data_IF_608046399161
#
_entry.id   IF_608046399161
#
_cell.length_a   1.000
_cell.length_b   1.000
_cell.length_c   1.000
_cell.angle_alpha   90.00
_cell.angle_beta   90.00
_cell.angle_gamma   90.00
#
_symmetry.space_group_name_H-M   'P 1'
#
loop_
_entity.id
_entity.type
_entity.pdbx_description
1 polymer ?
#
# COMPACT_ATOMS: atom_id res chain seq x y z
N UNK A 1 13.71 4.79 -14.41
CA UNK A 1 12.45 5.55 -13.84
C UNK A 1 11.77 5.32 -14.95
N UNK A 2 11.46 4.83 -16.02
CA UNK A 2 10.74 4.52 -17.57
C UNK A 2 9.84 3.35 -16.91
N UNK A 3 9.65 2.00 -16.20
CA UNK A 3 9.69 1.14 -16.25
C UNK A 3 8.51 1.39 -15.77
N UNK A 4 8.33 1.62 -14.43
CA UNK A 4 7.41 1.95 -13.79
C UNK A 4 5.86 2.60 -14.47
N UNK A 5 6.20 3.66 -14.84
CA UNK A 5 5.25 4.47 -16.03
C UNK A 5 4.37 3.22 -16.78
N UNK A 6 5.72 2.65 -17.97
CA UNK A 6 4.77 1.49 -18.73
C UNK A 6 4.33 0.29 -18.23
N UNK A 7 4.83 -0.08 -16.79
CA UNK A 7 3.69 -1.15 -15.89
C UNK A 7 2.45 -0.60 -16.06
N UNK A 8 2.06 0.53 -15.62
CA UNK A 8 0.70 1.47 -15.24
C UNK A 8 0.11 1.34 -16.72
N UNK A 9 0.82 1.95 -17.66
CA UNK A 9 -0.28 2.23 -18.87
C UNK A 9 -0.22 0.92 -19.81
N UNK A 10 0.38 0.19 -19.05
CA UNK A 10 0.20 -2.11 -19.21
C UNK A 10 -0.68 -2.53 -18.84
N UNK A 11 -0.78 -2.06 -17.65
CA UNK A 11 -1.96 -2.74 -16.75
C UNK A 11 -3.03 -1.84 -17.00
N UNK A 12 -3.45 -0.87 -17.47
CA UNK A 12 -4.68 -0.24 -17.53
C UNK A 12 -4.81 -0.48 -19.44
N UNK A 13 -4.09 -0.99 -19.99
CA UNK A 13 -5.03 -1.92 -21.55
C UNK A 13 -4.99 -2.96 -21.20
N UNK A 14 -4.25 -3.89 -20.48
CA UNK A 14 -4.87 -5.20 -19.81
C UNK A 14 -6.13 -5.27 -19.13
N UNK A 15 -6.18 -4.37 -18.29
CA UNK A 15 -7.48 -3.79 -17.76
C UNK A 15 -8.95 -3.28 -18.72
N UNK A 16 -8.93 -2.76 -19.61
CA UNK A 16 -9.65 -2.60 -20.48
C UNK A 16 -9.87 -3.36 -21.63
N UNK A 17 -8.76 -4.26 -21.95
CA UNK A 17 -9.23 -5.55 -22.63
C UNK A 17 -9.16 -6.93 -21.98
N UNK A 18 -9.18 -7.32 -20.57
CA UNK A 18 -9.55 -8.41 -19.86
C UNK A 18 -9.26 -7.57 -18.56
N UNK A 19 -10.44 -7.93 -17.62
CA UNK A 19 -10.65 -7.72 -16.09
C UNK A 19 -10.06 -8.65 -15.56
N UNK A 20 -10.49 -10.01 -16.25
CA UNK A 20 -9.89 -11.83 -14.98
C UNK A 20 -8.92 -11.38 -15.48
N UNK A 21 -8.11 -10.98 -16.68
CA UNK A 21 -6.45 -10.85 -16.55
C UNK A 21 -5.53 -9.90 -15.85
N UNK A 22 -6.34 -9.09 -15.90
CA UNK A 22 -5.76 -7.59 -14.83
C UNK A 22 -5.62 -8.14 -13.92
N UNK A 23 -7.06 -8.50 -13.28
CA UNK A 23 -6.91 -9.50 -11.77
C UNK A 23 -5.82 -10.10 -11.40
N UNK A 24 -5.68 -11.21 -11.86
CA UNK A 24 -4.44 -12.17 -11.84
C UNK A 24 -3.03 -10.90 -12.04
N UNK A 25 -2.68 -10.24 -12.82
CA UNK A 25 -1.94 -9.14 -12.73
C UNK A 25 -1.78 -8.52 -12.14
N UNK A 26 -2.60 -7.95 -11.11
CA UNK A 26 -2.98 -6.78 -10.25
C UNK A 26 -1.77 -6.80 -9.17
N UNK A 27 -1.20 -7.86 -8.84
CA UNK A 27 0.18 -8.02 -7.37
C UNK A 27 1.39 -7.32 -7.90
N UNK A 28 1.71 -7.85 -9.37
CA UNK A 28 2.68 -7.38 -10.31
C UNK A 28 2.79 -5.52 -10.32
N UNK A 29 1.65 -5.00 -11.00
CA UNK A 29 1.02 -3.89 -11.30
C UNK A 29 1.43 -2.76 -9.93
N UNK A 30 0.71 -3.49 -8.63
CA UNK A 30 0.57 -3.24 -7.30
C UNK A 30 1.45 -1.76 -6.73
N UNK A 31 2.51 -2.25 -6.70
CA UNK A 31 3.81 -0.63 -6.33
C UNK A 31 3.79 -0.17 -7.30
N UNK A 32 3.32 -0.06 -8.94
CA UNK A 32 3.88 0.56 -9.30
C UNK A 32 2.67 1.80 -9.18
N UNK A 33 1.44 1.36 -9.49
CA UNK A 33 -0.04 1.84 -9.40
C UNK A 33 0.42 2.60 -8.17
N UNK A 34 0.27 2.68 -6.82
CA UNK A 34 0.51 3.35 -4.97
C UNK A 34 1.44 4.42 -5.98
N UNK A 35 2.66 4.12 -6.23
CA UNK A 35 3.85 5.04 -6.35
C UNK A 35 3.05 5.50 -7.49
N UNK A 36 2.33 5.87 -8.73
CA UNK A 36 1.92 6.81 -9.45
C UNK A 36 0.30 7.11 -8.87
N UNK A 37 -0.08 6.80 -7.90
CA UNK A 37 -1.21 7.46 -7.02
C UNK A 37 -2.60 6.52 -8.02
N UNK A 38 -2.89 5.70 -8.59
CA UNK A 38 -3.51 5.52 -9.58
C UNK A 38 -4.67 4.97 -9.07
N UNK A 39 -5.21 5.76 -7.88
CA UNK A 39 -6.59 5.51 -7.10
C UNK A 39 -7.73 4.80 -7.77
N UNK A 40 -7.70 5.30 -9.11
CA UNK A 40 -8.71 5.08 -10.19
C UNK A 40 -9.12 3.50 -10.34
N UNK A 41 -7.58 3.60 -10.86
CA UNK A 41 -7.40 2.08 -11.02
C UNK A 41 -7.40 0.93 -9.51
N UNK A 42 -6.69 1.32 -8.79
CA UNK A 42 -6.51 0.54 -7.39
C UNK A 42 -7.78 -0.19 -6.65
N UNK A 43 -8.91 1.05 -7.30
CA UNK A 43 -9.85 1.10 -6.05
C UNK A 43 -11.22 -0.44 -6.57
N UNK A 44 -10.59 -1.23 -6.97
CA UNK A 44 -10.71 -2.12 -8.13
C UNK A 44 -10.31 -3.09 -7.38
N UNK A 45 -9.21 -3.42 -7.08
CA UNK A 45 -8.53 -4.57 -6.62
C UNK A 45 -8.25 -4.51 -5.15
N UNK A 46 -7.89 -3.11 -4.46
CA UNK A 46 -8.19 -2.90 -2.78
C UNK A 46 -10.18 -3.76 -2.90
N UNK A 47 -10.24 -4.58 -2.03
CA UNK A 47 -11.68 -4.24 -1.17
C UNK A 47 -11.50 -3.62 0.23
N UNK A 48 -11.03 -4.30 1.35
CA UNK A 48 -10.60 -3.39 2.67
C UNK A 48 -9.31 -2.90 2.98
N UNK A 49 -8.76 -1.95 3.27
CA UNK A 49 -7.44 -1.86 3.23
C UNK A 49 -7.05 -2.00 4.48
N UNK A 50 -7.99 -2.33 5.61
CA UNK A 50 -7.53 -2.83 7.03
C UNK A 50 -7.52 -4.26 6.89
N UNK A 51 -8.16 -5.11 5.68
CA UNK A 51 -7.87 -6.27 5.29
C UNK A 51 -6.67 -6.68 4.68
N UNK A 52 -6.36 -5.80 3.87
CA UNK A 52 -4.83 -6.02 2.99
C UNK A 52 -3.61 -5.43 4.01
N UNK A 53 -3.75 -4.48 4.86
CA UNK A 53 -2.94 -4.22 5.86
C UNK A 53 -2.79 -5.37 6.62
N UNK A 54 -3.64 -6.36 7.25
CA UNK A 54 -3.24 -7.36 7.92
C UNK A 54 -2.60 -8.30 6.80
N UNK A 55 -2.91 -8.64 5.51
CA UNK A 55 -1.89 -9.39 5.06
C UNK A 55 -0.55 -9.20 4.97
N UNK A 56 -0.34 -8.19 4.26
CA UNK A 56 1.73 -7.32 5.15
C UNK A 56 1.71 -7.60 6.37
N UNK A 57 1.00 -7.51 7.50
CA UNK A 57 1.67 -7.67 8.88
C UNK A 57 1.71 -8.94 9.22
N UNK A 58 0.96 -9.76 8.75
CA UNK A 58 1.48 -11.50 8.42
C UNK A 58 2.53 -11.93 7.34
N UNK A 59 2.41 -11.67 6.29
CA UNK A 59 3.41 -11.77 5.22
C UNK A 59 5.08 -11.03 6.27
N UNK A 60 5.20 -9.89 6.75
CA UNK A 60 6.38 -9.73 7.54
C UNK A 60 6.85 -10.56 8.67
N UNK A 61 6.16 -11.07 9.63
CA UNK A 61 5.75 -11.88 10.46
C UNK A 61 6.47 -13.09 9.99
N UNK A 62 5.90 -13.69 8.78
CA UNK A 62 6.25 -14.73 8.44
C UNK A 62 7.84 -15.02 8.18
N UNK A 63 7.96 -13.79 6.91
CA UNK A 63 9.58 -13.47 6.44
C UNK A 63 10.23 -13.39 7.58
N UNK A 64 9.85 -13.07 8.99
CA UNK A 64 10.75 -12.78 9.97
C UNK A 64 10.90 -14.08 10.85
N UNK A 65 10.43 -15.04 10.84
CA UNK A 65 9.96 -16.32 11.27
C UNK A 65 10.87 -17.03 11.03
N UNK A 66 10.71 -17.18 9.44
CA UNK A 66 11.13 -18.40 8.50
C UNK A 66 13.30 -18.07 8.35
N UNK A 67 14.01 -17.01 8.63
CA UNK A 67 14.71 -16.93 8.29
C UNK A 67 15.51 -17.13 9.65
N UNK A 68 16.43 -18.15 10.03
CA UNK A 68 16.92 -18.11 11.24
C UNK A 68 18.66 -17.56 11.23
N UNK A 69 18.58 -16.49 10.18
CA UNK A 69 19.71 -16.43 9.20
C UNK A 69 19.30 -14.55 9.06
N UNK A 70 19.01 -14.07 10.13
CA UNK A 70 18.92 -12.39 9.47
C UNK A 70 19.65 -11.55 9.69
N UNK A 71 20.70 -11.50 8.58
CA UNK A 71 21.41 -10.21 8.52
C UNK A 71 20.20 -8.80 8.93
N UNK A 72 20.81 -8.09 9.62
CA UNK A 72 20.49 -7.05 9.90
C UNK A 72 19.93 -5.96 8.73
N UNK A 73 20.38 -6.26 7.44
CA UNK A 73 20.13 -5.75 6.11
C UNK A 73 18.99 -6.18 5.51
N UNK A 74 18.60 -7.38 6.04
CA UNK A 74 17.45 -8.08 5.62
C UNK A 74 16.19 -7.66 6.57
N UNK A 75 16.30 -7.22 8.27
CA UNK A 75 15.65 -7.09 8.98
C UNK A 75 14.84 -5.34 8.52
N UNK A 76 16.12 -4.42 8.06
CA UNK A 76 15.77 -3.12 7.37
C UNK A 76 14.95 -3.69 6.50
N UNK A 77 15.51 -4.10 5.49
CA UNK A 77 14.07 -3.90 4.23
C UNK A 77 12.84 -4.83 4.31
N UNK A 78 12.83 -5.63 5.51
CA UNK A 78 11.41 -6.18 5.43
C UNK A 78 10.78 -4.91 6.43
N UNK A 79 10.91 -4.33 7.30
CA UNK A 79 10.59 -2.88 8.18
C UNK A 79 10.32 -1.68 7.01
N UNK A 80 11.40 -1.35 6.05
CA UNK A 80 11.18 -0.15 5.12
C UNK A 80 10.14 -0.67 4.32
N UNK A 81 10.13 -1.77 3.80
CA UNK A 81 8.76 -2.50 2.79
C UNK A 81 7.89 -2.78 4.00
N UNK A 82 7.46 -3.01 4.82
CA UNK A 82 6.38 -2.86 5.83
C UNK A 82 6.18 -1.38 5.75
N UNK A 83 6.69 -0.52 6.30
CA UNK A 83 6.86 1.00 6.44
C UNK A 83 5.97 1.43 5.43
N UNK A 84 6.65 1.52 3.85
CA UNK A 84 6.42 1.96 2.89
C UNK A 84 4.35 1.45 1.95
N UNK A 85 4.49 -0.12 1.99
CA UNK A 85 2.75 -0.98 2.43
C UNK A 85 1.61 -0.18 3.06
N UNK A 86 2.22 0.26 3.90
CA UNK A 86 1.31 1.16 4.93
C UNK A 86 0.70 2.27 4.73
N UNK A 87 2.48 2.91 4.27
CA UNK A 87 1.85 4.60 3.73
C UNK A 87 1.11 4.64 2.61
N UNK A 88 1.31 3.28 1.46
CA UNK A 88 0.44 3.24 0.43
C UNK A 88 -1.11 3.21 1.06
N UNK A 89 -1.58 2.25 1.59
CA UNK A 89 -2.51 1.56 2.17
C UNK A 89 -3.32 3.23 3.11
N UNK A 90 -2.81 3.71 4.02
CA UNK A 90 -2.84 4.86 4.31
C UNK A 90 -3.28 6.12 3.59
N UNK A 91 -2.26 6.24 2.55
CA UNK A 91 -3.14 7.41 1.15
C UNK A 91 -3.77 6.97 0.73
N UNK A 92 -4.19 6.20 -0.04
CA UNK A 92 -5.33 5.17 -0.65
C UNK A 92 -6.28 5.27 0.16
N UNK A 93 -6.44 4.82 1.75
CA UNK A 93 -7.76 5.19 2.62
C UNK A 93 -8.04 6.97 2.27
N UNK A 94 -7.08 7.57 2.72
CA UNK A 94 -7.53 9.00 2.79
C UNK A 94 -8.00 9.69 1.22
N UNK A 95 -7.87 9.32 0.12
CA UNK A 95 -7.76 9.59 -1.13
C UNK A 95 -9.43 8.65 -1.51
N UNK A 96 -9.45 7.64 -0.93
CA UNK A 96 -11.12 7.55 -1.13
C UNK A 96 -12.26 7.88 0.54
N UNK A 97 -11.70 8.51 1.24
CA UNK A 97 -12.30 9.58 2.00
C UNK A 97 -12.38 8.54 3.47
N UNK A 98 -11.81 7.02 3.22
CA UNK A 98 -12.27 6.55 4.46
C UNK A 98 -10.63 7.05 5.52
N UNK A 99 -11.08 7.56 6.43
CA UNK A 99 -10.57 8.18 6.94
C UNK A 99 -10.43 7.40 8.71
N UNK A 100 -11.42 6.00 8.58
CA UNK A 100 -11.01 5.12 10.01
C UNK A 100 -10.20 4.22 9.64
N UNK A 101 -9.75 3.73 8.52
CA UNK A 101 -9.21 2.74 8.15
C UNK A 101 -7.84 3.83 8.00
N UNK A 102 -7.79 4.47 7.64
CA UNK A 102 -6.50 5.43 7.68
C UNK A 102 -6.06 5.26 9.31
N UNK A 103 -6.50 5.80 9.81
CA UNK A 103 -5.78 5.99 11.86
C UNK A 103 -5.45 4.92 11.52
N UNK A 104 -6.71 3.94 11.39
CA UNK A 104 -6.23 2.39 11.92
C UNK A 104 -5.72 1.76 11.64
N UNK A 105 -4.85 1.76 10.28
CA UNK A 105 -3.68 1.23 9.91
C UNK A 105 -2.24 1.87 10.35
N UNK A 106 -2.74 2.92 10.49
CA UNK A 106 -0.97 4.39 11.13
C UNK A 106 -1.32 3.76 12.37
N UNK A 107 -2.00 3.59 13.36
CA UNK A 107 -2.25 3.69 14.62
C UNK A 107 -1.23 1.66 14.78
N UNK A 108 -2.21 1.03 14.07
CA UNK A 108 -1.39 -0.28 14.53
C UNK A 108 0.13 -0.50 13.60
N UNK A 109 0.46 0.10 12.47
CA UNK A 109 1.63 0.04 11.99
C UNK A 109 2.49 0.57 13.32
N UNK A 110 2.61 1.93 13.54
CA UNK A 110 3.34 2.81 14.96
C UNK A 110 3.54 1.88 16.14
N UNK A 111 2.66 1.12 16.57
CA UNK A 111 2.63 -0.39 17.45
C UNK A 111 3.70 -0.59 16.91
N UNK A 112 4.32 -1.47 15.80
CA UNK A 112 4.68 -2.80 15.17
C UNK A 112 5.97 -1.83 14.86
N UNK A 113 6.37 -0.84 13.94
CA UNK A 113 7.68 0.15 13.85
C UNK A 113 6.79 1.94 14.11
N UNK A 114 7.69 2.10 14.99
CA UNK A 114 7.79 3.58 15.46
C UNK A 114 9.03 4.43 14.53
N UNK A 115 8.14 4.33 13.26
CA UNK A 115 8.87 5.55 12.21
C UNK A 115 8.03 6.68 12.28
N UNK A 116 9.30 7.49 11.88
CA UNK A 116 8.87 8.66 11.63
C UNK A 116 7.83 8.91 10.64
N UNK A 117 8.01 8.25 9.87
CA UNK A 117 7.05 8.52 8.28
C UNK A 117 5.63 8.13 8.50
N UNK A 118 5.46 7.34 9.63
CA UNK A 118 3.79 6.92 9.78
C UNK A 118 3.73 8.04 11.06
N UNK A 119 4.37 8.72 11.92
CA UNK A 119 3.75 9.47 13.06
C UNK A 119 3.66 10.99 12.31
N UNK A 120 4.43 11.12 11.23
CA UNK A 120 4.41 12.85 11.41
C UNK A 120 3.59 13.12 9.96
N UNK A 121 2.82 11.50 9.39
CA UNK A 121 1.74 12.11 8.47
C UNK A 121 0.34 12.04 8.90
N UNK A 122 0.01 13.34 8.03
CA UNK A 122 -1.04 14.03 8.33
C UNK A 122 -2.37 13.60 8.02
N UNK A 123 -3.48 13.20 8.72
CA UNK A 123 -4.31 12.73 8.30
C UNK A 123 -5.41 13.77 7.99
N UNK A 124 -5.19 14.88 7.57
CA UNK A 124 -6.23 16.05 6.98
C UNK A 124 -6.72 15.81 6.03
N UNK A 125 -8.20 16.13 6.52
CA UNK A 125 -9.59 16.48 5.60
C UNK A 125 -9.20 17.79 5.04
N UNK A 126 -9.26 17.30 4.13
CA UNK A 126 -9.97 18.52 2.99
C UNK A 126 -11.38 18.21 2.86
N UNK A 127 -11.94 19.34 4.33
CA UNK A 127 -13.52 19.55 4.27
C UNK A 127 -13.57 20.68 2.72
N UNK A 128 -13.61 20.82 1.61
CA UNK A 128 -14.32 21.08 0.68
C UNK A 128 -15.20 22.34 1.41
N UNK A 129 -15.09 23.26 2.35
CA UNK A 129 -15.79 24.27 2.52
C UNK A 129 -16.19 25.12 0.89
N UNK A 130 -17.26 24.95 0.10
CA UNK A 130 -17.62 25.29 -0.92
C UNK A 130 -17.97 26.56 0.11
N UNK A 131 -17.65 27.89 -0.10
CA UNK A 131 -18.09 29.16 -0.17
C UNK A 131 -18.20 29.76 -1.73
#
# INVERSE_FOLDING_TARGET
MFESEKTVALFENIRNSDKDKARKCWFYARKSLFKYKRYDLIKYYVGNPVSDFLVIKEQRNMMLKVSSIQTESMKKYLTDSFVDNSLDLINYSIAMHDLESAKKIRDEAMLIVNDYRLRDLKLNTTSTKKN
#
